data_IF_991766137350
#
_entry.id   IF_991766137350
#
_cell.length_a   1.000
_cell.length_b   1.000
_cell.length_c   1.000
_cell.angle_alpha   90.00
_cell.angle_beta   90.00
_cell.angle_gamma   90.00
#
_symmetry.space_group_name_H-M   'P 1'
#
loop_
_entity.id
_entity.type
_entity.pdbx_description
1 polymer ?
#
# COMPACT_ATOMS: atom_id res chain seq x y z
N UNK A 1 2.15 16.38 30.91
CA UNK A 1 1.89 14.98 30.43
C UNK A 1 2.22 15.11 28.77
N UNK A 2 3.04 13.68 28.05
CA UNK A 2 2.77 13.48 27.00
C UNK A 2 1.51 13.43 26.03
N UNK A 3 0.52 14.16 25.01
CA UNK A 3 -0.50 14.10 24.53
C UNK A 3 -0.24 12.48 24.13
N UNK A 4 -1.55 11.94 24.27
CA UNK A 4 -1.41 10.21 23.69
C UNK A 4 -0.89 10.03 22.13
N UNK A 5 -1.76 11.15 21.43
CA UNK A 5 -1.40 11.09 20.55
C UNK A 5 0.37 11.67 20.05
N UNK A 6 0.83 12.26 20.97
CA UNK A 6 2.52 12.40 20.26
C UNK A 6 3.13 11.69 20.58
N UNK A 7 3.18 10.68 21.35
CA UNK A 7 3.63 9.39 21.96
C UNK A 7 3.77 8.23 20.89
N UNK A 8 2.17 7.62 20.28
CA UNK A 8 2.27 7.30 19.45
C UNK A 8 2.90 7.82 17.76
N UNK A 9 2.85 9.12 17.39
CA UNK A 9 3.21 9.23 16.61
C UNK A 9 4.94 9.08 16.75
N UNK A 10 5.15 9.48 18.24
CA UNK A 10 6.88 8.81 17.84
C UNK A 10 7.12 7.75 18.02
N UNK A 11 6.35 6.39 18.38
CA UNK A 11 7.00 5.08 17.67
C UNK A 11 6.84 5.09 16.35
N UNK A 12 5.75 6.07 15.59
CA UNK A 12 5.84 5.43 14.27
C UNK A 12 6.38 5.88 13.44
N UNK A 13 7.29 7.45 13.96
CA UNK A 13 8.47 8.03 13.38
C UNK A 13 9.62 7.37 13.75
N UNK A 14 9.88 6.92 14.68
CA UNK A 14 11.06 5.70 14.96
C UNK A 14 11.43 4.53 15.00
N UNK A 15 9.98 3.76 14.03
CA UNK A 15 9.94 2.67 12.99
C UNK A 15 10.24 3.52 11.35
N UNK A 16 9.84 4.69 11.01
CA UNK A 16 10.64 4.88 9.93
C UNK A 16 11.72 4.65 9.59
N UNK A 17 12.55 5.89 10.90
CA UNK A 17 13.95 5.78 10.73
C UNK A 17 14.75 4.43 10.61
N UNK A 18 14.42 3.49 11.60
CA UNK A 18 14.82 1.78 11.16
C UNK A 18 14.57 0.89 10.41
N UNK A 19 13.35 1.43 9.50
CA UNK A 19 12.75 1.03 7.89
C UNK A 19 14.18 1.74 7.01
N UNK A 20 14.77 2.92 7.01
CA UNK A 20 14.98 3.87 6.29
C UNK A 20 16.58 2.98 6.54
N UNK A 21 17.08 2.51 7.58
CA UNK A 21 18.30 1.85 7.19
C UNK A 21 18.29 0.42 6.96
N UNK A 22 17.37 -0.09 6.95
CA UNK A 22 17.01 -1.06 6.51
C UNK A 22 16.99 -1.06 4.71
N UNK A 23 17.04 0.18 4.46
CA UNK A 23 17.12 0.46 2.68
C UNK A 23 15.59 0.25 2.02
N UNK A 24 14.56 -0.09 2.94
CA UNK A 24 12.99 -0.31 2.95
C UNK A 24 12.01 1.13 2.68
N UNK A 25 12.55 2.11 1.65
CA UNK A 25 12.26 3.68 1.18
C UNK A 25 10.64 3.56 1.65
N UNK A 26 10.22 2.49 0.74
CA UNK A 26 8.56 2.55 0.64
C UNK A 26 7.92 2.55 1.84
N UNK A 27 8.38 1.67 2.31
CA UNK A 27 7.50 0.89 4.32
C UNK A 27 8.28 2.23 5.11
N UNK A 28 9.08 2.78 4.70
CA UNK A 28 9.49 4.05 5.58
C UNK A 28 8.92 5.33 5.49
N UNK A 29 8.42 5.60 4.18
CA UNK A 29 7.81 6.57 3.63
C UNK A 29 5.85 6.75 4.23
N UNK A 30 5.64 5.44 4.11
CA UNK A 30 4.20 5.45 4.82
C UNK A 30 4.27 5.79 5.93
N UNK A 31 5.10 4.82 6.77
CA UNK A 31 5.51 5.29 8.63
C UNK A 31 5.83 6.50 9.07
N UNK A 32 6.54 7.94 7.60
CA UNK A 32 6.62 9.13 7.99
C UNK A 32 5.46 9.81 7.95
N UNK A 33 4.75 9.23 6.85
CA UNK A 33 3.32 10.42 6.48
C UNK A 33 1.88 9.85 7.39
N UNK A 34 1.88 8.54 8.13
CA UNK A 34 1.26 7.98 9.14
C UNK A 34 1.32 9.19 10.18
N UNK A 35 2.84 8.89 10.68
CA UNK A 35 3.50 9.80 11.82
C UNK A 35 3.08 11.41 11.63
N UNK A 36 3.36 11.21 10.82
CA UNK A 36 3.45 12.97 10.43
C UNK A 36 1.73 13.65 10.74
N UNK A 37 0.75 12.40 9.95
CA UNK A 37 -0.66 12.79 10.42
C UNK A 37 -0.82 12.79 11.44
N UNK A 38 -0.79 12.28 12.45
CA UNK A 38 -1.47 12.13 13.77
C UNK A 38 -0.66 12.92 14.29
N UNK A 39 0.77 13.58 13.76
CA UNK A 39 1.33 14.94 14.81
C UNK A 39 0.38 16.41 14.42
N UNK A 40 -0.12 16.51 12.80
CA UNK A 40 -0.63 17.45 12.80
C UNK A 40 -1.95 17.29 13.61
N UNK A 41 -2.56 15.88 13.65
CA UNK A 41 -3.90 15.82 14.41
C UNK A 41 -3.71 16.09 15.98
N UNK A 42 -2.44 15.97 16.87
CA UNK A 42 -2.25 16.57 17.61
C UNK A 42 -2.12 18.21 18.24
N UNK A 43 -1.66 19.02 16.95
CA UNK A 43 -1.60 20.44 16.76
C UNK A 43 -2.40 20.69 17.05
N UNK A 44 -3.46 19.95 15.92
CA UNK A 44 -4.86 20.82 15.85
C UNK A 44 -5.51 20.45 17.56
N UNK A 45 -5.49 19.46 18.22
CA UNK A 45 -6.68 19.11 19.16
C UNK A 45 -6.36 19.74 20.48
N UNK A 46 -4.48 20.30 20.49
CA UNK A 46 -3.90 21.36 21.47
C UNK A 46 -4.46 22.96 21.38
N UNK A 47 -5.08 22.79 22.37
CA UNK A 47 -6.20 24.07 22.70
C UNK A 47 -4.95 25.82 23.05
N UNK A 48 -5.88 26.61 22.89
CA UNK A 48 -5.35 27.84 22.76
C UNK A 48 -4.81 28.49 23.75
N UNK A 49 -4.42 27.68 25.28
CA UNK A 49 -3.92 27.91 26.53
C UNK A 49 -2.78 26.91 26.95
N UNK A 50 -2.49 26.18 25.68
CA UNK A 50 -0.84 25.02 25.90
C UNK A 50 0.19 26.15 25.70
N UNK A 51 1.12 25.90 26.09
CA UNK A 51 2.63 26.49 26.06
C UNK A 51 2.55 26.72 24.63
N UNK A 52 2.69 27.67 24.52
CA UNK A 52 3.37 28.68 23.02
C UNK A 52 4.69 27.68 22.07
N UNK A 53 5.62 27.90 23.28
CA UNK A 53 6.84 26.86 23.13
C UNK A 53 6.82 25.37 22.30
N UNK A 54 5.94 25.09 23.39
CA UNK A 54 5.42 23.11 23.04
C UNK A 54 4.96 23.30 21.35
N UNK A 55 4.26 23.96 21.11
CA UNK A 55 3.35 24.01 20.08
C UNK A 55 4.65 24.21 18.92
N UNK A 56 5.24 25.63 18.96
CA UNK A 56 6.19 26.06 17.82
C UNK A 56 7.31 24.54 17.81
N UNK A 57 7.61 24.12 19.02
CA UNK A 57 8.77 23.10 18.86
C UNK A 57 7.87 21.84 18.08
N UNK A 58 6.92 21.37 18.09
CA UNK A 58 6.14 20.25 17.69
C UNK A 58 5.53 20.31 15.97
N UNK A 59 5.52 21.96 15.99
CA UNK A 59 5.48 22.04 13.91
C UNK A 59 6.65 22.41 13.94
N UNK A 60 8.03 22.87 13.88
CA UNK A 60 9.03 22.45 13.46
C UNK A 60 9.41 21.25 13.25
N UNK A 61 9.34 19.96 14.26
CA UNK A 61 9.23 18.94 14.16
C UNK A 61 8.34 18.39 12.90
N UNK A 62 7.39 18.55 13.00
CA UNK A 62 6.68 18.41 11.75
C UNK A 62 6.90 19.03 10.46
N UNK A 63 7.22 19.96 10.48
CA UNK A 63 8.18 20.44 8.96
C UNK A 63 9.15 20.03 8.81
N UNK A 64 10.15 19.34 9.79
CA UNK A 64 11.65 18.64 9.84
C UNK A 64 11.30 16.78 9.21
N UNK A 65 10.36 16.45 9.56
CA UNK A 65 9.60 15.46 9.28
C UNK A 65 8.84 14.81 7.97
N UNK A 66 8.46 16.27 7.72
CA UNK A 66 7.70 16.39 6.52
C UNK A 66 8.82 16.78 4.83
N UNK A 67 10.04 17.59 5.01
CA UNK A 67 10.90 17.73 4.34
C UNK A 67 11.81 16.30 3.77
N UNK A 68 12.09 15.58 4.94
CA UNK A 68 12.38 14.33 5.14
C UNK A 68 11.40 12.90 4.38
N UNK A 69 10.34 13.74 4.41
CA UNK A 69 9.38 12.25 3.39
C UNK A 69 9.33 13.05 2.02
N UNK A 70 9.62 14.16 1.60
CA UNK A 70 9.32 14.67 0.47
C UNK A 70 10.69 14.04 -0.31
N UNK A 71 11.98 14.42 0.10
CA UNK A 71 13.32 13.59 -0.23
C UNK A 71 13.06 12.53 -0.43
N UNK A 72 13.25 11.66 0.66
CA UNK A 72 12.65 10.16 0.45
C UNK A 72 11.71 9.99 -0.78
N UNK A 73 10.71 10.22 -1.10
CA UNK A 73 9.86 10.39 -2.12
C UNK A 73 9.98 10.62 -3.43
N UNK A 74 11.19 11.62 -3.50
CA UNK A 74 11.57 12.19 -4.42
C UNK A 74 13.14 11.12 -4.98
N UNK A 75 13.76 10.36 -3.95
CA UNK A 75 14.50 9.31 -3.46
C UNK A 75 14.02 8.11 -4.11
N UNK A 76 13.19 7.45 -4.37
CA UNK A 76 12.35 6.38 -4.67
C UNK A 76 11.45 6.62 -6.03
N UNK A 77 10.93 8.07 -6.37
CA UNK A 77 10.98 8.06 -7.47
C UNK A 77 12.01 7.95 -9.38
N UNK A 78 13.10 8.49 -8.63
CA UNK A 78 14.45 8.20 -9.21
C UNK A 78 14.71 7.26 -9.16
N UNK A 79 14.99 6.48 -8.37
CA UNK A 79 15.50 5.04 -8.25
C UNK A 79 14.03 4.03 -9.44
N UNK A 80 12.90 4.31 -8.85
CA UNK A 80 11.53 3.85 -10.09
C UNK A 80 11.86 4.13 -11.20
N UNK A 81 12.35 5.21 -11.38
CA UNK A 81 11.92 6.08 -12.88
C UNK A 81 13.56 5.34 -13.53
N UNK A 82 14.53 4.66 -12.78
CA UNK A 82 16.12 4.14 -13.52
C UNK A 82 15.52 2.78 -13.47
N UNK A 83 14.05 1.99 -13.38
CA UNK A 83 13.98 0.47 -13.26
C UNK A 83 14.33 -0.04 -12.02
N UNK A 84 15.68 0.07 -11.26
CA UNK A 84 15.95 -0.40 -10.67
C UNK A 84 15.57 -0.37 -8.98
N UNK A 85 14.34 0.25 -9.00
CA UNK A 85 13.66 0.08 -7.17
C UNK A 85 12.87 -1.06 -7.70
N UNK A 86 12.94 -2.12 -7.22
CA UNK A 86 12.55 -3.30 -6.31
C UNK A 86 12.39 -3.17 -5.09
N UNK A 87 11.09 -3.33 -4.62
CA UNK A 87 10.83 -3.73 -3.34
C UNK A 87 10.69 -5.32 -3.00
N UNK A 88 11.39 -6.39 -2.21
CA UNK A 88 11.23 -7.14 -1.65
C UNK A 88 10.41 -7.59 -0.95
N UNK A 89 9.21 -8.01 -0.73
CA UNK A 89 8.93 -8.49 0.51
C UNK A 89 8.83 -10.45 0.81
N UNK A 90 9.26 -10.40 1.79
CA UNK A 90 9.61 -12.32 2.03
C UNK A 90 8.65 -12.77 2.88
N UNK A 91 7.62 -13.45 2.55
CA UNK A 91 6.78 -14.09 3.34
C UNK A 91 7.36 -15.41 3.87
N UNK A 92 7.74 -15.69 5.43
CA UNK A 92 8.00 -16.85 5.93
C UNK A 92 7.56 -17.29 6.44
N UNK A 93 7.69 -18.79 6.45
CA UNK A 93 6.42 -19.70 6.58
C UNK A 93 5.86 -19.72 7.91
N UNK A 94 4.33 -20.23 7.66
CA UNK A 94 3.59 -20.08 9.11
C UNK A 94 3.33 -18.47 9.38
N UNK A 95 3.92 -17.27 8.98
CA UNK A 95 3.75 -15.95 9.21
C UNK A 95 1.97 -15.70 8.52
N UNK A 96 1.20 -15.00 8.94
CA UNK A 96 0.04 -14.16 9.29
C UNK A 96 -0.17 -13.40 9.19
N UNK A 97 -0.95 -12.69 8.44
CA UNK A 97 -1.79 -11.11 8.20
C UNK A 97 -1.07 -10.62 6.99
N UNK A 98 -0.90 -12.06 6.04
CA UNK A 98 -0.24 -11.04 4.37
C UNK A 98 -1.39 -10.97 3.47
N UNK A 99 -2.76 -10.85 4.18
CA UNK A 99 -3.69 -10.96 3.03
C UNK A 99 -3.37 -9.90 1.67
N UNK A 100 -3.99 -10.13 0.62
CA UNK A 100 -3.83 -9.21 -0.68
C UNK A 100 -3.84 -7.51 -0.66
N UNK A 101 -4.87 -6.73 0.92
CA UNK A 101 -5.16 -5.88 1.32
C UNK A 101 -3.56 -5.05 1.67
N UNK A 102 -3.00 -6.19 2.42
CA UNK A 102 -1.52 -5.35 3.28
C UNK A 102 -0.75 -5.24 2.02
N UNK A 103 -0.71 -6.58 1.11
CA UNK A 103 0.49 -6.28 0.09
C UNK A 103 0.20 -5.53 -1.26
N UNK A 104 -1.20 -5.24 -1.58
CA UNK A 104 -1.40 -4.30 -2.81
C UNK A 104 -1.74 -3.34 -2.38
N UNK A 105 -2.46 -2.96 -1.11
CA UNK A 105 -3.28 -1.58 -0.76
C UNK A 105 -2.48 -0.19 -0.98
N UNK A 106 -1.38 -0.38 -0.77
CA UNK A 106 -0.63 0.89 -0.89
C UNK A 106 -0.25 1.44 -1.63
N UNK A 107 0.01 0.42 -3.30
CA UNK A 107 -0.20 0.69 -4.52
C UNK A 107 -1.57 0.99 -5.30
N UNK A 108 -2.58 0.18 -4.54
CA UNK A 108 -3.71 0.60 -5.15
C UNK A 108 -4.31 2.16 -4.54
N UNK A 109 -3.98 2.46 -3.79
CA UNK A 109 -5.02 3.67 -2.93
C UNK A 109 -4.10 5.39 -3.37
N UNK A 110 -2.82 5.10 -4.27
CA UNK A 110 -2.96 6.40 -4.83
C UNK A 110 -3.78 6.66 -5.67
N UNK A 111 -4.89 6.05 -6.28
CA UNK A 111 -5.90 6.63 -6.96
C UNK A 111 -5.91 6.64 -8.22
N UNK A 112 -4.84 6.90 -8.69
CA UNK A 112 -4.24 6.73 -10.35
C UNK A 112 -4.01 5.26 -10.87
N UNK A 113 -4.31 4.35 -10.46
CA UNK A 113 -4.67 2.77 -11.22
C UNK A 113 -6.04 3.04 -11.97
N UNK A 114 -6.23 2.65 -13.32
CA UNK A 114 -7.06 2.49 -14.15
C UNK A 114 -7.42 0.71 -15.07
N UNK A 115 -6.01 0.49 -14.99
CA UNK A 115 -6.01 -0.69 -15.67
C UNK A 115 -5.19 -2.13 -15.02
N UNK A 116 -5.29 -3.37 -14.85
CA UNK A 116 -4.48 -4.40 -13.84
C UNK A 116 -4.53 -5.31 -14.80
N UNK A 117 -3.39 -5.79 -14.89
CA UNK A 117 -2.90 -7.07 -15.72
C UNK A 117 -2.22 -8.13 -14.67
N UNK A 118 -3.13 -8.69 -14.43
CA UNK A 118 -2.77 -10.50 -13.66
C UNK A 118 -2.34 -11.16 -14.34
N UNK A 119 -1.20 -12.19 -14.61
CA UNK A 119 -0.65 -13.33 -15.17
C UNK A 119 -0.43 -14.68 -14.39
N UNK A 120 -1.16 -15.32 -14.26
CA UNK A 120 -0.99 -16.26 -13.03
C UNK A 120 -1.66 -17.53 -13.68
N UNK A 121 -0.43 -18.57 -13.94
CA UNK A 121 -0.98 -19.72 -14.99
C UNK A 121 -2.02 -20.78 -14.00
N UNK A 122 -2.10 -20.74 -12.22
CA UNK A 122 -2.88 -21.83 -11.82
C UNK A 122 -3.97 -20.93 -11.12
N UNK A 123 -4.61 -20.41 -11.60
CA UNK A 123 -6.09 -20.19 -11.40
C UNK A 123 -7.00 -21.04 -11.56
N UNK A 124 -7.01 -22.37 -11.75
CA UNK A 124 -8.26 -23.22 -12.01
C UNK A 124 -8.78 -23.96 -10.71
N UNK A 125 -8.28 -24.26 -9.38
CA UNK A 125 -9.01 -25.12 -8.67
C UNK A 125 -10.03 -24.00 -8.08
N UNK A 126 -11.42 -24.38 -7.13
CA UNK A 126 -12.03 -23.70 -6.56
C UNK A 126 -11.38 -22.51 -5.53
N UNK A 127 -10.39 -23.27 -4.61
CA UNK A 127 -9.64 -22.34 -3.94
C UNK A 127 -8.94 -21.30 -4.59
N UNK A 128 -8.20 -21.48 -6.18
CA UNK A 128 -7.14 -20.08 -6.05
C UNK A 128 -8.43 -19.37 -7.33
N UNK A 129 -9.62 -19.62 -7.65
CA UNK A 129 -10.59 -18.42 -8.14
C UNK A 129 -11.16 -17.64 -6.85
N UNK A 130 -11.51 -18.80 -5.67
CA UNK A 130 -11.80 -17.24 -4.65
C UNK A 130 -10.39 -16.82 -3.87
N UNK A 131 -9.25 -17.14 -4.43
CA UNK A 131 -8.48 -16.25 -3.71
C UNK A 131 -8.06 -15.01 -4.81
N UNK A 132 -8.60 -15.22 -6.19
CA UNK A 132 -8.83 -14.29 -7.21
C UNK A 132 -9.78 -13.23 -7.01
N UNK A 133 -11.28 -13.92 -6.35
CA UNK A 133 -12.34 -13.27 -6.15
C UNK A 133 -11.84 -11.94 -4.88
N UNK A 134 -11.31 -12.46 -4.16
CA UNK A 134 -10.57 -12.16 -2.69
C UNK A 134 -9.92 -10.71 -3.17
N UNK A 135 -8.71 -10.88 -4.31
CA UNK A 135 -7.98 -10.19 -5.02
C UNK A 135 -9.25 -8.81 -5.63
N UNK A 136 -10.23 -9.72 -6.51
CA UNK A 136 -11.00 -8.52 -6.86
C UNK A 136 -11.73 -7.62 -6.29
N UNK A 137 -12.69 -8.02 -4.95
CA UNK A 137 -12.85 -7.69 -3.91
C UNK A 137 -11.75 -6.13 -3.10
N UNK A 138 -10.58 -6.01 -3.20
CA UNK A 138 -10.00 -5.34 -2.87
C UNK A 138 -9.46 -3.93 -3.75
N UNK A 139 -9.20 -4.43 -5.21
CA UNK A 139 -9.44 -4.00 -6.15
C UNK A 139 -10.92 -3.03 -6.36
N UNK A 140 -11.80 -3.56 -6.15
CA UNK A 140 -13.20 -2.46 -6.37
C UNK A 140 -13.03 -1.87 -4.81
N UNK A 141 -13.12 -2.08 -3.72
CA UNK A 141 -13.07 -1.34 -2.58
C UNK A 141 -11.90 -0.28 -2.67
N UNK A 142 -10.67 0.27 -3.39
CA UNK A 142 -9.63 1.00 -3.56
C UNK A 142 -10.54 2.07 -3.94
N UNK A 143 -9.06 3.12 -3.73
CA UNK A 143 -9.59 4.63 -4.45
C UNK A 143 -9.20 5.00 -5.70
N UNK A 144 -8.67 3.36 -6.36
CA UNK A 144 -8.20 3.76 -8.09
C UNK A 144 -9.71 3.63 -8.04
N UNK A 145 -9.88 4.45 -9.55
CA UNK A 145 -10.75 4.03 -10.64
C UNK A 145 -10.50 2.90 -11.94
N UNK A 146 -10.62 1.58 -11.35
CA UNK A 146 -10.41 0.75 -12.05
C UNK A 146 -10.84 0.19 -12.63
N UNK A 147 -10.54 0.78 -14.31
CA UNK A 147 -11.99 -0.10 -15.34
C UNK A 147 -12.08 -1.53 -16.01
N UNK A 148 -10.56 -1.48 -15.95
CA UNK A 148 -10.34 -3.21 -16.58
C UNK A 148 -9.34 -3.54 -15.88
N UNK A 149 -9.53 -4.89 -15.44
CA UNK A 149 -8.81 -6.25 -15.45
C UNK A 149 -8.76 -7.13 -16.11
N UNK A 150 -7.69 -7.36 -16.30
CA UNK A 150 -6.60 -8.78 -17.85
C UNK A 150 -6.37 -9.30 -16.89
N UNK A 151 -7.07 -10.99 -17.04
CA UNK A 151 -6.49 -11.92 -16.56
C UNK A 151 -5.73 -12.86 -17.29
N UNK A 152 -4.91 -13.41 -17.74
CA UNK A 152 -4.31 -14.46 -18.35
C UNK A 152 -3.53 -15.69 -17.02
N UNK A 153 -4.40 -16.92 -17.59
CA UNK A 153 -4.32 -17.71 -17.08
C UNK A 153 -4.11 -19.20 -17.60
N UNK A 154 -3.28 -20.43 -17.34
CA UNK A 154 -2.91 -21.34 -17.59
C UNK A 154 -4.20 -22.19 -17.98
N UNK A 155 -4.13 -22.96 -19.94
CA UNK A 155 -5.51 -23.75 -19.80
C UNK A 155 -5.35 -24.65 -19.30
N UNK A 156 -6.57 -25.11 -18.42
CA UNK A 156 -6.87 -26.54 -17.30
C UNK A 156 -6.93 -27.69 -19.04
N UNK A 157 -5.58 -28.50 -18.50
CA UNK A 157 -5.42 -29.67 -19.57
C UNK A 157 -6.06 -30.96 -19.24
N UNK A 158 -7.14 -30.92 -17.69
CA UNK A 158 -7.38 -32.05 -17.03
C UNK A 158 -9.34 -32.08 -17.31
N UNK A 159 -9.70 -30.89 -18.30
CA UNK A 159 -10.84 -30.63 -18.66
C UNK A 159 -11.12 -30.79 -20.19
N UNK A 160 -10.52 -32.25 -20.83
CA UNK A 160 -10.49 -32.35 -22.32
C UNK A 160 -11.96 -32.89 -22.15
N UNK A 161 -13.65 -32.16 -22.53
CA UNK A 161 -14.45 -32.53 -22.95
C UNK A 161 -15.18 -31.52 -23.70
N UNK A 162 -14.48 -31.64 -25.42
CA UNK A 162 -15.20 -31.07 -26.53
C UNK A 162 -14.34 -29.41 -26.68
N UNK A 163 -13.73 -29.77 -27.51
CA UNK A 163 -12.85 -27.81 -28.13
C UNK A 163 -13.50 -27.02 -29.14
N UNK A 164 -14.97 -26.77 -28.58
CA UNK A 164 -15.53 -25.89 -29.08
C UNK A 164 -16.21 -25.28 -28.35
N UNK A 165 -15.56 -24.71 -27.28
CA UNK A 165 -16.01 -23.55 -26.55
C UNK A 165 -14.70 -22.59 -25.88
N UNK A 166 -14.14 -21.85 -27.03
CA UNK A 166 -13.39 -20.81 -26.62
C UNK A 166 -14.56 -19.70 -26.85
N UNK A 167 -15.07 -19.40 -25.22
CA UNK A 167 -15.66 -17.70 -24.91
C UNK A 167 -14.48 -16.91 -24.36
N UNK A 168 -14.37 -16.07 -25.35
CA UNK A 168 -13.69 -15.19 -23.68
C UNK A 168 -14.44 -14.64 -22.82
N UNK A 169 -14.15 -15.18 -21.32
CA UNK A 169 -14.41 -14.55 -20.25
C UNK A 169 -14.22 -13.44 -20.49
N UNK A 170 -14.86 -12.61 -20.87
CA UNK A 170 -14.01 -11.23 -20.70
C UNK A 170 -15.59 -10.58 -19.55
N UNK A 171 -15.63 -10.53 -18.61
CA UNK A 171 -16.12 -10.33 -17.45
C UNK A 171 -16.10 -8.51 -17.22
N UNK A 172 -16.47 -8.02 -18.07
CA UNK A 172 -17.33 -6.84 -17.88
C UNK A 172 -18.04 -6.48 -16.73
N UNK A 173 -17.64 -5.99 -15.53
CA UNK A 173 -18.52 -5.48 -14.67
C UNK A 173 -18.44 -4.06 -14.81
N UNK A 174 -20.17 -4.22 -15.47
CA UNK A 174 -20.49 -3.07 -15.77
C UNK A 174 -21.18 -2.53 -14.46
N UNK A 175 -20.58 -1.34 -13.79
CA UNK A 175 -21.78 -0.65 -12.83
C UNK A 175 -22.97 0.02 -13.76
#
# INVERSE_FOLDING_TARGET
MSHPLVAAASGIIVRAIELEKQNKLTESLVCFQEGIGILIKALRSLSSNDDSNLKSHLRQKVTDYMDKAEKLKDSIKRETAKGNYHEQMIISEGSTGHGYQRIFGRFLNEGTIQEVWVEDPYIRSSFQIENFSHFCEILVRSESPIRNLHLLTGVDTQNNANPSQLLPCRTRVSS
#
